data_IF_029052917278
#
_entry.id   IF_029052917278
#
_cell.length_a   1.000
_cell.length_b   1.000
_cell.length_c   1.000
_cell.angle_alpha   90.00
_cell.angle_beta   90.00
_cell.angle_gamma   90.00
#
_symmetry.space_group_name_H-M   'P 1'
#
loop_
_entity.id
_entity.type
_entity.pdbx_description
1 polymer ?
#
# COMPACT_ATOMS: atom_id res chain seq x y z
N UNK A 1 -1.76 -6.74 -10.52
CA UNK A 1 -1.12 -7.10 -9.45
C UNK A 1 -2.12 -6.57 -7.84
N UNK A 2 -1.60 -6.87 -7.17
CA UNK A 2 -2.90 -6.85 -6.08
C UNK A 2 -2.03 -6.23 -4.26
N UNK A 3 -2.64 -4.92 -4.21
CA UNK A 3 -2.37 -4.11 -3.02
C UNK A 3 -3.06 -4.10 -2.27
N UNK A 4 -2.15 -4.30 -0.61
CA UNK A 4 -2.48 -3.77 0.60
C UNK A 4 -2.97 -2.70 1.09
N UNK A 5 -3.41 -1.91 0.68
CA UNK A 5 -3.91 -0.55 1.64
C UNK A 5 -3.99 -0.40 2.99
N UNK A 6 -3.23 -0.43 4.03
CA UNK A 6 -3.24 0.33 5.80
C UNK A 6 -3.74 1.55 5.64
N UNK A 7 -4.98 1.72 5.92
CA UNK A 7 -5.25 3.39 6.27
C UNK A 7 -6.40 3.38 7.42
N UNK A 8 -5.78 4.08 8.34
CA UNK A 8 -6.77 4.75 9.32
C UNK A 8 -7.71 5.38 9.14
N UNK A 9 -7.56 6.37 8.59
CA UNK A 9 -8.81 7.20 8.11
C UNK A 9 -9.17 6.89 6.38
N UNK A 10 -10.70 6.84 7.44
CA UNK A 10 -11.89 5.79 6.01
C UNK A 10 -11.72 7.15 4.55
N UNK A 11 -12.16 8.56 5.39
CA UNK A 11 -12.17 8.79 3.85
C UNK A 11 -10.53 9.53 3.14
N UNK A 12 -9.73 9.48 3.64
CA UNK A 12 -8.27 8.79 2.89
C UNK A 12 -8.24 8.21 2.49
N UNK A 13 -8.72 6.74 2.94
CA UNK A 13 -8.66 6.21 2.30
C UNK A 13 -9.46 5.27 1.58
N UNK A 14 -10.67 6.05 0.86
CA UNK A 14 -11.65 5.88 -0.16
C UNK A 14 -10.58 6.39 -1.23
N UNK A 15 -10.07 7.65 -1.15
CA UNK A 15 -9.89 8.43 -2.36
C UNK A 15 -8.39 7.93 -2.25
N UNK A 16 -7.95 7.10 -1.86
CA UNK A 16 -6.88 6.14 -2.46
C UNK A 16 -7.32 4.93 -2.96
N UNK A 17 -8.28 4.38 -2.71
CA UNK A 17 -8.65 3.13 -3.41
C UNK A 17 -9.09 3.77 -4.66
N UNK A 18 -10.07 4.77 -4.80
CA UNK A 18 -10.10 5.33 -6.07
C UNK A 18 -9.02 5.00 -7.11
N UNK A 19 -7.75 5.85 -6.62
CA UNK A 19 -6.63 6.66 -7.22
C UNK A 19 -5.86 4.92 -7.78
N UNK A 20 -5.56 4.01 -6.57
CA UNK A 20 -4.68 3.23 -6.93
C UNK A 20 -5.65 1.81 -7.89
N UNK A 21 -6.91 2.02 -7.47
CA UNK A 21 -8.43 1.11 -8.87
C UNK A 21 -8.19 1.82 -9.63
N UNK A 22 -8.26 3.12 -10.31
CA UNK A 22 -8.13 3.56 -11.62
C UNK A 22 -6.76 3.40 -12.24
N UNK A 23 -5.52 3.20 -11.77
CA UNK A 23 -4.60 2.99 -12.12
C UNK A 23 -4.42 1.32 -12.43
N UNK A 24 -5.31 0.49 -12.27
CA UNK A 24 -5.07 -0.84 -12.38
C UNK A 24 -5.17 -2.06 -11.44
N UNK A 25 -4.99 -1.17 -10.31
CA UNK A 25 -4.41 -2.21 -9.36
C UNK A 25 -5.36 -2.89 -8.84
N UNK A 26 -5.53 -4.17 -7.84
CA UNK A 26 -6.76 -4.74 -7.57
C UNK A 26 -6.17 -4.23 -5.97
N UNK A 27 -7.10 -4.06 -4.92
CA UNK A 27 -6.57 -3.54 -3.62
C UNK A 27 -7.68 -4.65 -2.65
N UNK A 28 -6.73 -4.74 -1.34
CA UNK A 28 -7.49 -4.80 -0.13
C UNK A 28 -7.05 -3.91 0.75
N UNK A 29 -8.08 -3.67 1.45
CA UNK A 29 -7.71 -2.60 2.82
C UNK A 29 -7.81 -3.03 3.35
N UNK A 30 -7.03 -2.39 5.23
CA UNK A 30 -7.11 -2.41 6.86
C UNK A 30 -6.72 -1.38 7.05
N UNK A 31 -7.83 -0.98 8.37
CA UNK A 31 -7.48 0.48 8.89
C UNK A 31 -6.22 0.58 10.16
N UNK A 32 -5.54 -0.73 10.23
CA UNK A 32 -4.39 -0.81 11.17
C UNK A 32 -3.38 -2.00 10.79
N UNK A 33 -2.40 -2.50 11.29
CA UNK A 33 -1.27 -2.89 10.79
C UNK A 33 -1.77 -4.35 11.58
N UNK A 34 -2.23 -4.50 12.71
CA UNK A 34 -2.83 -5.87 12.99
C UNK A 34 -3.85 -6.53 11.90
N UNK A 35 -4.83 -5.41 11.40
CA UNK A 35 -5.79 -5.93 10.33
C UNK A 35 -5.02 -6.26 9.32
N UNK A 36 -4.08 -5.50 9.01
CA UNK A 36 -2.96 -5.71 7.84
C UNK A 36 -2.17 -7.35 7.97
N UNK A 37 -2.22 -7.55 8.51
CA UNK A 37 -1.17 -9.00 9.03
C UNK A 37 -1.97 -10.23 8.89
N UNK A 38 -3.09 -9.82 9.80
CA UNK A 38 -4.28 -10.74 9.42
C UNK A 38 -4.46 -11.50 8.15
N UNK A 39 -4.42 -10.25 7.10
CA UNK A 39 -4.83 -10.31 5.67
C UNK A 39 -3.42 -10.93 4.96
N UNK A 40 -2.69 -10.81 5.45
CA UNK A 40 -1.41 -10.93 4.65
C UNK A 40 -0.99 -13.30 4.72
N UNK A 41 -1.59 -13.14 5.80
CA UNK A 41 -1.56 -14.74 6.17
C UNK A 41 -2.91 -15.40 5.04
N UNK A 42 -3.54 -14.74 4.34
CA UNK A 42 -4.96 -15.27 3.99
C UNK A 42 -4.78 -15.10 2.31
N UNK A 43 -3.72 -13.86 1.74
CA UNK A 43 -3.94 -13.04 0.68
C UNK A 43 -2.39 -13.03 0.01
N UNK A 44 -1.74 -13.01 -1.18
CA UNK A 44 -0.69 -12.41 -1.67
C UNK A 44 -1.02 -11.10 -2.38
N UNK A 45 0.08 -10.23 -1.85
CA UNK A 45 0.32 -8.59 -2.16
C UNK A 45 1.42 -8.45 -2.67
N UNK A 46 1.87 -7.64 -4.08
CA UNK A 46 2.77 -7.46 -4.74
C UNK A 46 3.31 -6.46 -3.58
N UNK A 47 2.68 -5.46 -3.08
CA UNK A 47 2.92 -4.27 -2.42
C UNK A 47 2.08 -3.68 -1.37
N UNK A 48 2.69 -3.19 -0.02
CA UNK A 48 1.62 -2.64 1.04
C UNK A 48 2.26 -0.91 0.75
N UNK A 49 0.83 -0.31 0.83
CA UNK A 49 0.77 0.85 0.85
C UNK A 49 0.53 1.15 2.85
N UNK A 50 1.09 2.08 3.48
CA UNK A 50 1.09 2.25 4.36
C UNK A 50 0.86 4.50 4.85
N UNK A 51 -0.14 4.46 5.23
CA UNK A 51 -0.76 5.92 5.11
C UNK A 51 0.25 6.14 6.84
N UNK A 52 0.59 7.91 6.37
CA UNK A 52 1.52 8.22 7.30
C UNK A 52 0.88 8.50 9.01
N UNK A 53 0.09 8.13 9.55
CA UNK A 53 -1.20 7.35 10.57
C UNK A 53 -0.19 6.74 10.97
N UNK A 54 0.07 5.65 10.68
CA UNK A 54 0.91 4.07 11.19
C UNK A 54 2.05 3.89 10.63
N UNK A 55 3.10 5.13 10.27
CA UNK A 55 4.36 5.32 9.80
C UNK A 55 5.31 5.00 11.10
N UNK A 56 5.01 5.38 12.27
CA UNK A 56 5.41 5.53 13.46
C UNK A 56 4.93 4.22 14.75
N UNK A 57 4.75 3.28 14.03
CA UNK A 57 3.37 2.06 14.70
C UNK A 57 4.96 1.28 14.64
N UNK A 58 5.17 0.76 16.08
CA UNK A 58 6.12 -0.62 16.07
C UNK A 58 5.91 -1.70 15.24
N UNK A 59 4.44 -1.61 15.08
CA UNK A 59 4.14 -2.76 14.01
C UNK A 59 4.95 -2.42 12.27
N UNK A 60 5.42 -1.43 12.30
CA UNK A 60 5.80 -0.98 10.88
C UNK A 60 7.16 -1.50 10.69
N UNK A 61 7.48 -1.15 10.93
CA UNK A 61 9.05 -2.16 10.62
C UNK A 61 8.84 -3.92 10.37
N UNK A 62 7.97 -4.17 11.08
CA UNK A 62 8.17 -5.81 10.55
C UNK A 62 7.39 -5.74 8.86
N UNK A 63 6.55 -5.34 8.89
CA UNK A 63 5.64 -4.76 8.01
C UNK A 63 6.77 -5.06 6.39
N UNK A 64 7.74 -3.76 6.73
CA UNK A 64 8.61 -3.08 5.71
C UNK A 64 9.81 -4.00 5.06
N UNK A 65 10.75 -4.79 6.42
CA UNK A 65 11.27 -6.57 6.66
C UNK A 65 10.62 -7.37 5.43
N UNK A 66 9.07 -7.22 5.71
CA UNK A 66 8.35 -8.83 5.04
C UNK A 66 8.00 -8.51 3.46
N UNK A 67 7.71 -7.58 3.39
CA UNK A 67 6.86 -6.91 1.87
C UNK A 67 7.42 -5.40 1.23
N UNK A 68 7.46 -5.58 0.38
CA UNK A 68 7.80 -4.18 -0.49
C UNK A 68 7.18 -3.15 -0.25
N UNK A 69 7.47 -2.01 0.62
CA UNK A 69 6.12 -1.27 1.24
C UNK A 69 6.31 -0.02 0.63
N UNK A 70 5.36 1.03 0.31
CA UNK A 70 5.00 2.21 0.15
C UNK A 70 4.66 3.16 1.47
N UNK A 71 5.07 4.23 2.08
CA UNK A 71 5.17 4.86 3.01
C UNK A 71 4.66 6.32 2.55
N UNK A 72 3.21 6.29 2.78
CA UNK A 72 2.47 7.72 2.26
C UNK A 72 2.63 8.73 3.12
N UNK A 73 3.34 9.44 2.94
CA UNK A 73 3.46 10.93 3.24
C UNK A 73 1.86 11.90 4.03
N UNK A 74 2.03 12.33 4.76
CA UNK A 74 0.28 13.42 5.18
C UNK A 74 0.03 13.88 3.96
N UNK A 75 1.15 14.96 3.52
CA UNK A 75 0.33 15.73 2.25
C UNK A 75 0.51 15.15 0.75
N UNK A 76 0.35 13.96 0.61
CA UNK A 76 0.41 12.67 -0.45
C UNK A 76 -1.12 13.10 -1.20
N UNK A 77 -0.93 13.45 -2.38
CA UNK A 77 -2.16 13.19 -3.36
C UNK A 77 -2.23 12.02 -3.68
N UNK A 78 -3.79 11.06 -3.68
CA UNK A 78 -3.89 9.73 -3.89
C UNK A 78 -3.26 9.66 -5.48
N UNK A 79 -3.15 10.02 -6.45
CA UNK A 79 -2.47 10.00 -8.00
C UNK A 79 -1.05 9.58 -7.67
N UNK A 80 -0.66 10.35 -7.18
CA UNK A 80 1.15 10.23 -6.83
C UNK A 80 1.39 9.05 -6.41
N UNK A 81 0.52 8.58 -5.06
CA UNK A 81 0.24 7.02 -4.40
C UNK A 81 0.61 5.87 -5.91
N UNK A 82 -0.64 6.22 -6.17
CA UNK A 82 -1.08 5.67 -7.48
C UNK A 82 0.06 5.41 -8.65
N UNK A 83 0.91 6.52 -8.93
CA UNK A 83 2.00 6.91 -9.70
C UNK A 83 3.41 6.27 -9.25
N UNK A 84 3.58 6.20 -7.87
CA UNK A 84 4.70 5.49 -7.36
C UNK A 84 4.54 3.84 -7.69
N UNK A 85 3.16 3.68 -7.38
CA UNK A 85 3.19 2.24 -7.40
C UNK A 85 3.12 1.45 -9.19
N UNK A 86 2.69 2.13 -9.78
CA UNK A 86 2.74 2.37 -11.56
C UNK A 86 4.65 2.14 -10.93
N UNK A 87 5.20 2.96 -11.28
CA UNK A 87 7.06 2.82 -11.52
C UNK A 87 7.46 2.10 -10.80
N UNK A 88 6.96 1.63 -9.50
CA UNK A 88 7.70 0.50 -8.79
C UNK A 88 7.26 -1.12 -9.15
N UNK A 89 6.60 -1.43 -10.20
CA UNK A 89 6.12 -2.42 -10.50
C UNK A 89 5.86 -2.50 -12.00
N UNK A 90 6.61 -1.22 -12.59
CA UNK A 90 7.09 -0.97 -14.12
C UNK A 90 8.78 -1.65 -14.30
N UNK A 91 9.34 -1.05 -13.30
CA UNK A 91 11.03 -1.41 -13.03
C UNK A 91 11.05 -2.91 -12.57
N UNK A 92 10.18 -2.95 -11.74
CA UNK A 92 10.31 -4.79 -11.25
C UNK A 92 10.02 -5.64 -12.76
N UNK A 93 9.37 -5.03 -13.84
CA UNK A 93 9.32 -6.00 -15.07
C UNK A 93 10.45 -5.73 -16.03
N UNK A 94 10.98 -4.65 -15.97
CA UNK A 94 12.52 -4.48 -16.81
C UNK A 94 13.51 -5.37 -15.81
N UNK A 95 14.04 -5.71 -14.59
CA UNK A 95 14.48 -6.00 -14.30
C UNK A 95 14.80 -7.89 -14.29
N UNK A 96 13.54 -8.75 -14.77
CA UNK A 96 13.23 -9.93 -14.95
C UNK A 96 13.71 -10.58 -16.35
N UNK A 97 13.85 -9.79 -17.52
CA UNK A 97 14.22 -9.72 -18.99
C UNK A 97 15.57 -9.66 -19.17
#
# INVERSE_FOLDING_TARGET
MTILLVCPNEARMARLKEAIHSAGFRLISARGLDEAWTKSDFFDFGAVVIDHELQDDVAAPAFRQRFMTVSVEESAAPESVALQLANLFHRASELVQ
#
